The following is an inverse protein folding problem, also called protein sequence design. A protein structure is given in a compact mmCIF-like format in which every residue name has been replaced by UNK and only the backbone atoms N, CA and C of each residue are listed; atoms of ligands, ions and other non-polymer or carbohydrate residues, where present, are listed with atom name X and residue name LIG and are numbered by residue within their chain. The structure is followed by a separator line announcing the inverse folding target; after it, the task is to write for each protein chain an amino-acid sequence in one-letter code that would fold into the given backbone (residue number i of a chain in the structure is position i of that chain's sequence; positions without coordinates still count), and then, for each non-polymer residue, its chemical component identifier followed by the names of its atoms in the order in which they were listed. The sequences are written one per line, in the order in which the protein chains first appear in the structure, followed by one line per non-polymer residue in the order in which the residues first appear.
data_IF_978815728645
#
_entry.id   IF_978815728645
#
_cell.length_a   1.000
_cell.length_b   1.000
_cell.length_c   1.000
_cell.angle_alpha   90.00
_cell.angle_beta   90.00
_cell.angle_gamma   90.00
#
_symmetry.space_group_name_H-M   'P 1'
#
loop_
_entity.id
_entity.type
_entity.pdbx_description
1 polymer ?
#
# COMPACT_ATOMS: atom_id res chain seq x y z
N UNK A 1 -13.18 21.09 -2.27
CA UNK A 1 -13.81 20.53 -3.22
C UNK A 1 -12.43 19.39 -4.70
N UNK A 2 -11.80 20.66 -4.93
CA UNK A 2 -10.78 19.79 -5.41
C UNK A 2 -9.73 18.66 -5.15
N UNK A 3 -10.03 18.43 -3.66
CA UNK A 3 -8.89 17.79 -3.26
C UNK A 3 -9.27 16.80 -2.76
N UNK A 4 -10.44 16.55 -2.94
CA UNK A 4 -11.93 15.26 -2.72
C UNK A 4 -11.55 14.74 -4.34
N UNK A 5 -12.14 15.44 -5.39
CA UNK A 5 -12.30 15.08 -6.49
C UNK A 5 -10.58 14.35 -7.06
N UNK A 6 -9.60 15.00 -6.77
CA UNK A 6 -8.07 14.80 -6.86
C UNK A 6 -7.84 13.55 -6.04
N UNK A 7 -8.45 13.33 -4.86
CA UNK A 7 -7.80 12.08 -4.20
C UNK A 7 -8.97 10.88 -4.30
N UNK A 8 -10.40 11.13 -5.24
CA UNK A 8 -11.09 10.27 -5.42
C UNK A 8 -10.71 9.59 -6.93
N UNK A 9 -10.01 10.45 -7.19
CA UNK A 9 -9.38 10.07 -8.65
C UNK A 9 -8.12 9.20 -8.75
N UNK A 10 -7.69 9.83 -7.66
CA UNK A 10 -6.17 9.07 -7.19
C UNK A 10 -6.87 7.51 -6.82
N UNK A 11 -7.57 7.26 -5.68
CA UNK A 11 -7.79 6.22 -5.86
C UNK A 11 -8.37 4.99 -6.15
N UNK A 12 -9.41 5.78 -7.11
CA UNK A 12 -9.77 4.75 -7.88
C UNK A 12 -9.06 4.48 -8.96
N UNK A 13 -8.18 5.60 -10.48
CA UNK A 13 -6.84 5.07 -10.43
C UNK A 13 -6.07 4.16 -9.77
N UNK A 14 -5.40 4.33 -8.81
CA UNK A 14 -4.96 3.83 -8.16
C UNK A 14 -5.19 2.04 -8.00
N UNK A 15 -6.63 2.00 -7.62
CA UNK A 15 -7.39 0.41 -7.62
C UNK A 15 -7.44 -0.07 -8.98
N UNK A 16 -7.51 0.53 -10.13
CA UNK A 16 -7.74 0.08 -11.14
C UNK A 16 -6.32 0.03 -11.95
N UNK A 17 -5.37 0.50 -11.57
CA UNK A 17 -3.59 0.34 -11.64
C UNK A 17 -3.53 -1.03 -11.07
N UNK A 18 -3.63 -1.15 -9.93
CA UNK A 18 -3.45 -1.94 -9.01
C UNK A 18 -4.37 -3.47 -9.75
N UNK A 19 -5.67 -3.39 -10.25
CA UNK A 19 -5.81 -4.34 -10.95
C UNK A 19 -5.80 -4.51 -11.99
N UNK A 20 -5.69 -3.93 -12.91
CA UNK A 20 -4.66 -3.85 -14.14
C UNK A 20 -3.58 -4.60 -14.41
N UNK A 21 -2.57 -3.80 -13.30
CA UNK A 21 -1.31 -4.24 -13.49
C UNK A 21 -1.36 -6.18 -12.44
N UNK A 22 -2.24 -6.52 -11.62
CA UNK A 22 -2.31 -7.49 -11.12
C UNK A 22 -2.69 -8.57 -12.14
N UNK A 23 -4.01 -8.09 -13.03
CA UNK A 23 -4.58 -8.97 -14.09
C UNK A 23 -3.48 -8.94 -15.86
N UNK A 24 -2.23 -8.32 -15.48
CA UNK A 24 -2.11 -8.00 -17.07
C UNK A 24 -0.17 -8.61 -16.56
N UNK A 25 -0.06 -8.90 -15.33
CA UNK A 25 1.06 -9.78 -14.90
C UNK A 25 1.36 -11.15 -14.82
N UNK A 26 0.10 -12.03 -15.40
CA UNK A 26 -0.13 -13.63 -15.62
C UNK A 26 1.22 -13.81 -16.91
N UNK A 27 2.67 -13.96 -16.57
CA UNK A 27 3.04 -14.76 -17.97
C UNK A 27 4.21 -13.73 -17.90
N UNK A 28 4.37 -12.70 -17.65
CA UNK A 28 5.96 -11.90 -17.46
C UNK A 28 6.79 -12.53 -16.96
N UNK A 29 7.95 -12.13 -16.71
CA UNK A 29 9.74 -12.34 -16.32
C UNK A 29 9.19 -12.06 -14.59
N UNK A 30 10.29 -13.02 -13.72
CA UNK A 30 9.76 -12.57 -12.21
C UNK A 30 10.35 -11.55 -11.68
N UNK A 31 11.51 -10.72 -12.54
CA UNK A 31 12.15 -9.25 -11.77
C UNK A 31 10.65 -8.13 -12.39
N UNK A 32 9.54 -8.50 -13.36
CA UNK A 32 8.67 -7.56 -13.53
C UNK A 32 7.79 -7.52 -12.69
N UNK A 33 7.48 -8.61 -11.76
CA UNK A 33 6.93 -8.54 -10.55
C UNK A 33 7.45 -8.18 -9.11
N UNK A 34 8.62 -8.21 -9.55
CA UNK A 34 9.30 -7.94 -7.90
C UNK A 34 9.66 -6.10 -8.10
N UNK A 35 9.59 -6.15 -9.42
CA UNK A 35 9.37 -3.98 -9.31
C UNK A 35 7.74 -4.06 -9.32
N UNK A 36 6.60 -4.32 -9.91
CA UNK A 36 5.85 -4.05 -9.39
C UNK A 36 5.42 -4.34 -7.79
N UNK A 37 5.94 -5.01 -6.74
CA UNK A 37 6.08 -5.32 -5.84
C UNK A 37 6.54 -3.91 -5.23
N UNK A 38 7.74 -3.79 -5.54
CA UNK A 38 8.39 -2.51 -5.08
C UNK A 38 7.41 -1.30 -5.34
N UNK A 39 7.23 -1.20 -6.81
CA UNK A 39 6.28 -0.21 -6.86
C UNK A 39 5.00 0.39 -5.98
N UNK A 40 4.33 -0.71 -5.45
CA UNK A 40 3.59 -0.68 -4.39
C UNK A 40 3.81 -0.47 -3.20
N UNK A 41 5.05 -0.87 -2.90
CA UNK A 41 5.19 -0.61 -1.28
C UNK A 41 5.96 0.74 -1.63
N UNK A 42 6.66 1.38 -2.56
CA UNK A 42 6.78 2.95 -2.45
C UNK A 42 5.46 3.78 -2.78
N UNK A 43 4.62 3.56 -2.96
CA UNK A 43 2.67 3.99 -2.91
C UNK A 43 2.27 3.78 -1.34
N UNK A 44 2.44 2.12 -0.74
CA UNK A 44 1.96 2.57 0.30
C UNK A 44 3.01 3.65 1.31
N UNK A 45 4.38 3.81 0.93
CA UNK A 45 4.91 4.54 1.95
C UNK A 45 5.05 6.03 1.69
N UNK A 46 4.71 6.15 0.39
CA UNK A 46 4.27 7.49 0.12
C UNK A 46 3.20 8.07 0.41
N UNK A 47 1.73 7.36 0.58
CA UNK A 47 0.69 7.79 1.23
C UNK A 47 0.71 7.67 3.23
N UNK A 48 1.21 6.72 3.36
CA UNK A 48 1.45 6.53 4.85
C UNK A 48 2.32 7.87 5.06
N UNK A 49 3.28 8.38 4.53
CA UNK A 49 3.92 9.46 4.69
C UNK A 49 3.15 10.85 4.82
N UNK A 50 2.46 10.92 3.41
CA UNK A 50 0.91 12.14 3.72
C UNK A 50 0.29 11.65 5.08
N UNK A 51 -0.18 10.88 5.14
CA UNK A 51 -0.52 10.82 5.97
C UNK A 51 0.23 10.97 7.69
N UNK A 52 0.99 10.64 7.71
CA UNK A 52 2.11 11.20 8.93
C UNK A 52 2.21 12.51 8.71
N UNK A 53 2.61 13.24 7.73
CA UNK A 53 2.59 14.81 7.67
C UNK A 53 1.27 15.77 8.66
N UNK A 54 0.29 15.00 8.37
CA UNK A 54 -1.30 15.49 8.87
C UNK A 54 -0.83 15.16 10.59
N UNK A 55 0.33 14.14 11.28
CA UNK A 55 0.37 14.52 12.42
C UNK A 55 1.32 14.97 13.30
N UNK A 56 1.93 16.17 12.50
CA UNK A 56 2.82 16.89 13.22
C UNK A 56 2.78 17.95 12.96
N UNK A 57 1.07 18.62 13.57
CA UNK A 57 0.76 19.77 14.15
C UNK A 57 1.23 20.08 15.83
N UNK A 58 2.34 20.69 15.64
CA UNK A 58 3.00 21.15 16.99
C UNK A 58 2.01 21.34 18.00
N UNK A 59 0.62 21.93 17.62
CA UNK A 59 -0.20 22.03 18.55
C UNK A 59 -1.64 21.68 18.46
N UNK A 60 -1.51 20.36 19.14
CA UNK A 60 -2.80 19.77 18.63
C UNK A 60 -4.25 20.46 18.62
N UNK A 61 -4.28 21.50 19.93
CA UNK A 61 -5.24 22.31 20.72
C UNK A 61 -5.56 23.51 19.23
N UNK A 62 -4.30 23.95 18.70
CA UNK A 62 -4.50 25.07 17.93
C UNK A 62 -5.22 24.44 16.76
N UNK A 63 -4.41 23.15 15.98
CA UNK A 63 -5.37 22.66 14.31
C UNK A 63 -6.35 22.15 14.72
N UNK A 64 -6.50 21.79 15.99
CA UNK A 64 -8.23 21.30 16.12
C UNK A 64 -9.26 22.78 16.07
N UNK A 65 -8.78 23.06 16.74
CA UNK A 65 -9.88 24.66 17.37
C UNK A 65 -9.82 26.09 16.01
N UNK A 66 -8.41 26.50 15.89
CA UNK A 66 -8.42 26.90 15.17
C UNK A 66 -8.51 27.18 13.55
N UNK A 67 -7.47 25.29 12.88
CA UNK A 67 -7.55 25.20 11.58
C UNK A 67 -9.25 24.07 11.59
N UNK A 68 -9.78 23.79 12.17
CA UNK A 68 -10.74 22.85 11.99
C UNK A 68 -11.94 23.17 12.18
N UNK A 69 -12.25 24.06 13.15
CA UNK A 69 -13.39 24.75 14.21
C UNK A 69 -13.82 23.25 15.03
N UNK A 70 -13.25 22.32 15.47
CA UNK A 70 -13.42 21.47 15.90
C UNK A 70 -12.79 21.20 17.72
N UNK A 71 -13.65 21.13 18.69
CA UNK A 71 -13.53 21.11 20.10
C UNK A 71 -12.14 19.97 20.66
N UNK A 72 -11.05 20.36 20.80
CA UNK A 72 -10.62 19.40 21.36
C UNK A 72 -10.85 18.51 22.56
N UNK A 73 -11.16 17.38 22.31
CA UNK A 73 -11.75 16.63 23.76
C UNK A 73 -10.26 15.74 24.18
N UNK A 74 -9.92 16.17 25.67
CA UNK A 74 -9.30 15.49 26.33
C UNK A 74 -9.26 13.50 26.28
N UNK A 75 -10.10 13.42 26.01
CA UNK A 75 -10.52 11.93 26.44
C UNK A 75 -9.92 11.26 24.89
N UNK A 76 -10.41 11.95 23.70
CA UNK A 76 -9.54 11.55 22.61
C UNK A 76 -8.41 11.88 22.01
N UNK A 77 -7.96 12.93 22.82
CA UNK A 77 -6.07 13.04 21.88
C UNK A 77 -4.96 12.28 22.29
N UNK A 78 -5.38 11.03 21.83
CA UNK A 78 -4.48 10.02 21.52
C UNK A 78 -4.30 9.84 20.07
N UNK A 79 -2.54 9.41 19.74
CA UNK A 79 -2.07 9.18 18.60
C UNK A 79 -1.79 7.77 18.02
N UNK A 80 -2.19 7.62 17.61
CA UNK A 80 -1.91 6.10 17.04
C UNK A 80 -1.04 5.94 15.58
N UNK A 81 -0.20 5.09 15.45
CA UNK A 81 0.93 4.89 14.33
C UNK A 81 -0.09 3.76 13.63
N UNK A 82 -0.18 2.87 14.10
CA UNK A 82 -1.25 1.87 13.12
C UNK A 82 -2.60 1.16 13.96
N UNK A 83 -3.37 1.61 13.27
CA UNK A 83 -3.32 2.46 12.09
C UNK A 83 -3.09 4.09 12.72
N UNK A 84 -2.99 4.82 11.56
CA UNK A 84 -2.59 6.30 11.77
C UNK A 84 -4.00 6.96 12.06
N UNK A 85 -3.81 7.58 13.40
CA UNK A 85 -4.92 8.21 14.13
C UNK A 85 -4.75 9.11 14.94
N UNK A 86 -4.93 10.38 14.59
CA UNK A 86 -4.98 11.52 16.00
C UNK A 86 -6.29 12.08 15.85
N UNK A 87 -7.33 11.84 16.85
CA UNK A 87 -8.70 12.26 16.77
C UNK A 87 -8.33 14.10 17.79
N UNK A 88 -9.04 14.93 17.56
CA UNK A 88 -9.44 16.12 17.94
C UNK A 88 -10.85 15.50 18.78
N UNK A 89 -12.00 14.83 18.38
CA UNK A 89 -13.12 14.49 19.50
C UNK A 89 -13.67 13.29 18.65
N UNK A 90 -14.92 12.58 19.32
CA UNK A 90 -15.15 11.16 18.80
C UNK A 90 -15.24 10.91 17.24
N UNK A 91 -16.00 12.43 16.37
CA UNK A 91 -16.26 12.10 15.25
C UNK A 91 -15.46 12.75 13.99
N UNK A 92 -13.94 13.27 14.64
CA UNK A 92 -12.79 14.24 13.83
C UNK A 92 -11.58 13.74 13.84
N UNK A 93 -11.10 13.00 12.76
CA UNK A 93 -9.71 12.86 12.79
C UNK A 93 -8.95 13.85 11.81
N UNK A 94 -7.75 14.14 12.62
CA UNK A 94 -6.78 15.00 11.85
C UNK A 94 -6.37 13.68 10.38
N UNK A 95 -6.45 12.73 10.26
CA UNK A 95 -5.72 12.08 9.52
C UNK A 95 -6.97 11.46 8.75
N UNK A 96 -6.73 11.75 7.15
CA UNK A 96 -7.66 12.05 6.03
C UNK A 96 -8.10 9.96 6.13
N UNK A 97 -9.80 9.85 6.52
CA UNK A 97 -10.21 8.51 5.96
C UNK A 97 -9.73 7.45 5.28
N UNK A 98 -9.12 7.73 4.24
CA UNK A 98 -8.73 6.94 3.23
C UNK A 98 -6.96 6.97 3.27
N UNK A 99 -6.75 6.76 3.99
CA UNK A 99 -4.94 6.74 3.80
C UNK A 99 -4.77 5.18 4.55
N UNK A 100 -5.85 4.92 5.50
CA UNK A 100 -5.93 3.51 6.07
C UNK A 100 -5.82 2.51 5.69
N UNK A 101 -7.33 2.50 4.98
CA UNK A 101 -7.27 1.82 4.16
C UNK A 101 -6.75 1.93 2.49
N UNK A 102 -6.35 3.04 2.16
CA UNK A 102 -5.06 2.96 1.08
C UNK A 102 -4.16 1.88 1.01
N UNK A 103 -3.29 2.28 2.76
CA UNK A 103 -1.80 1.94 2.75
C UNK A 103 -2.57 0.25 2.63
N UNK A 104 -3.08 -0.25 3.71
CA UNK A 104 -3.51 -1.45 3.43
C UNK A 104 -3.71 -1.94 1.43
N UNK A 105 -4.68 -1.59 0.92
CA UNK A 105 -4.22 -2.11 -0.58
C UNK A 105 -3.27 -2.38 -1.07
N UNK A 106 -2.67 -1.40 -0.82
CA UNK A 106 -1.18 -1.48 -1.44
C UNK A 106 -0.19 -2.38 -1.31
N UNK A 107 -0.52 -2.61 0.25
CA UNK A 107 0.54 -3.70 1.33
C UNK A 107 0.22 -4.68 0.81
N UNK A 108 -1.27 -4.99 0.29
CA UNK A 108 -2.01 -6.18 -0.15
C UNK A 108 -1.08 -6.68 -1.40
N UNK A 109 -1.40 -5.26 -2.58
CA UNK A 109 -0.82 -6.13 -3.52
C UNK A 109 0.56 -5.98 -3.40
N UNK A 110 1.44 -5.69 -2.96
CA UNK A 110 2.73 -5.69 -2.85
C UNK A 110 2.93 -7.25 -2.61
N UNK A 111 2.03 -7.59 -1.55
CA UNK A 111 2.41 -8.81 -0.93
C UNK A 111 1.84 -9.74 -1.96
N UNK A 112 0.93 -9.69 -2.98
CA UNK A 112 0.30 -10.45 -3.80
C UNK A 112 1.46 -10.79 -5.18
N UNK A 113 1.87 -9.51 -5.13
CA UNK A 113 2.80 -9.51 -6.31
C UNK A 113 4.53 -10.15 -6.26
N UNK A 114 5.07 -10.32 -4.85
CA UNK A 114 6.05 -10.87 -4.36
C UNK A 114 5.64 -12.47 -4.70
N UNK A 115 4.94 -12.70 -3.82
CA UNK A 115 4.17 -13.94 -3.91
C UNK A 115 4.46 -14.65 -5.37
N UNK A 116 3.88 -14.33 -6.36
CA UNK A 116 3.56 -14.68 -7.41
C UNK A 116 5.10 -14.40 -8.01
N UNK A 117 5.81 -14.08 -7.64
CA UNK A 117 7.64 -13.47 -8.27
C UNK A 117 8.41 -14.90 -7.27
N UNK A 118 7.80 -14.88 -6.21
CA UNK A 118 8.86 -15.87 -5.80
C UNK A 118 8.46 -17.17 -5.97
N UNK A 119 6.98 -17.19 -6.33
CA UNK A 119 6.58 -18.92 -6.78
C UNK A 119 7.28 -19.34 -7.42
N UNK A 120 7.57 -18.39 -8.63
CA UNK A 120 7.98 -18.80 -10.32
C UNK A 120 9.31 -18.88 -9.98
N UNK A 121 9.98 -18.02 -9.47
CA UNK A 121 11.39 -18.47 -8.87
C UNK A 121 11.53 -20.01 -8.57
N UNK A 122 10.82 -20.89 -7.29
CA UNK A 122 11.12 -21.55 -6.63
C UNK A 122 10.54 -22.92 -7.99
N UNK A 123 9.32 -22.44 -8.42
CA UNK A 123 9.09 -23.87 -10.02
C UNK A 123 10.36 -23.85 -10.98
N UNK A 124 10.72 -22.60 -11.30
CA UNK A 124 12.17 -22.75 -12.05
C UNK A 124 13.40 -23.51 -11.02
N UNK A 125 13.85 -23.49 -10.06
CA UNK A 125 14.51 -24.23 -8.93
C UNK A 125 13.93 -25.76 -8.82
N UNK A 126 13.41 -25.43 -8.81
CA UNK A 126 12.42 -27.39 -8.65
C UNK A 126 12.07 -28.44 -9.90
N UNK A 127 13.10 -27.25 -11.10
CA UNK A 127 13.25 -28.03 -12.61
C UNK A 127 14.62 -28.59 -12.22
N UNK A 128 15.41 -29.74 -11.26
CA UNK A 128 16.40 -30.32 -11.23
C UNK A 128 15.93 -31.56 -12.29
N UNK A 129 17.06 -31.45 -13.61
CA UNK A 129 17.21 -33.20 -14.25
C UNK A 129 15.96 -33.96 -15.10
N UNK A 130 15.09 -33.75 -15.40
CA UNK A 130 14.35 -34.43 -16.31
C UNK A 130 15.25 -34.72 -18.07
N UNK A 131 16.34 -34.15 -18.27
CA UNK A 131 16.74 -34.05 -19.14
C UNK A 131 18.11 -34.91 -19.41
N UNK A 132 18.82 -35.60 -18.56
CA UNK A 132 20.02 -36.17 -18.93
C UNK A 132 20.12 -37.81 -18.67
N UNK A 133 18.75 -38.39 -18.51
CA UNK A 133 18.99 -39.68 -18.79
C UNK A 133 18.65 -39.98 -20.16
N UNK A 134 17.95 -39.09 -20.92
CA UNK A 134 17.56 -39.36 -22.46
C UNK A 134 19.01 -39.60 -23.44
N UNK A 135 20.19 -39.09 -23.59
CA UNK A 135 21.66 -39.06 -24.09
C UNK A 135 21.89 -39.89 -23.83
N UNK A 136 21.80 -41.50 -22.49
CA UNK A 136 22.51 -42.31 -22.49
C UNK A 136 22.28 -43.63 -22.70
N UNK A 137 21.16 -44.03 -23.98
CA UNK A 137 20.41 -45.01 -24.63
C UNK A 137 20.43 -45.10 -26.06
N UNK A 138 21.53 -43.64 -26.11
CA UNK A 138 21.59 -43.67 -27.83
C UNK A 138 23.03 -43.96 -28.26
N UNK A 139 24.02 -45.09 -27.34
CA UNK A 139 24.72 -45.45 -27.79
C UNK A 139 24.60 -47.06 -28.11
#
# INVERSE_FOLDING_TARGET
MLTFFVVCLWTVLGALLVGAVVRLLPGGPPARRAAAAAGFLLCALALYLWGASHMFATDIEETCTLQHHQPLEPAYGQTSLVPLHRRCNAHFDLVPPYVNPGVVAYLVACACCLGTAVRARLVEHRSPAGGRERNTEAQ
#
